data_IF_317473403397
#
_entry.id   IF_317473403397
#
_cell.length_a   1.000
_cell.length_b   1.000
_cell.length_c   1.000
_cell.angle_alpha   90.00
_cell.angle_beta   90.00
_cell.angle_gamma   90.00
#
_symmetry.space_group_name_H-M   'P 1'
#
loop_
_entity.id
_entity.type
_entity.pdbx_description
1 polymer ?
#
# COMPACT_ATOMS: atom_id res chain seq x y z
N UNK A 1 -44.88 22.99 3.65
CA UNK A 1 -45.02 23.29 4.94
C UNK A 1 -43.77 22.96 5.91
N UNK A 2 -42.67 24.46 5.62
CA UNK A 2 -42.62 25.48 7.20
C UNK A 2 -42.18 24.25 8.16
N UNK A 3 -41.09 24.40 8.85
CA UNK A 3 -40.37 25.81 9.59
C UNK A 3 -38.68 25.51 9.58
N UNK A 4 -38.75 26.74 9.36
CA UNK A 4 -37.06 27.33 9.69
C UNK A 4 -37.32 27.34 11.42
N UNK A 5 -36.05 27.47 12.05
CA UNK A 5 -35.43 27.93 13.03
C UNK A 5 -34.48 28.78 13.41
N UNK A 6 -34.23 30.07 13.19
CA UNK A 6 -33.25 31.08 13.05
C UNK A 6 -33.13 31.22 14.65
N UNK A 7 -32.37 31.31 15.71
CA UNK A 7 -31.87 31.89 16.89
C UNK A 7 -30.43 32.40 16.70
N UNK A 8 -29.93 33.37 16.61
CA UNK A 8 -29.68 35.13 17.11
C UNK A 8 -29.08 34.81 18.55
N UNK A 9 -28.55 35.24 18.97
CA UNK A 9 -27.49 36.38 20.19
C UNK A 9 -26.11 35.42 20.24
N UNK A 10 -25.37 35.70 20.36
CA UNK A 10 -24.82 36.90 21.08
C UNK A 10 -23.56 37.53 21.11
N UNK A 11 -23.64 39.30 21.00
CA UNK A 11 -22.42 39.76 20.82
C UNK A 11 -21.67 40.06 22.03
N UNK A 12 -20.83 39.66 22.30
CA UNK A 12 -19.76 39.61 23.70
C UNK A 12 -18.67 40.23 23.48
N UNK A 13 -19.02 42.02 23.25
CA UNK A 13 -17.90 42.94 23.00
C UNK A 13 -16.95 42.95 24.48
N UNK A 14 -15.89 42.20 24.58
CA UNK A 14 -14.64 42.65 25.76
C UNK A 14 -13.50 43.15 25.84
N UNK A 15 -13.77 44.57 25.49
CA UNK A 15 -12.44 45.23 25.21
C UNK A 15 -11.09 45.39 26.84
N UNK A 16 -10.27 44.44 26.85
CA UNK A 16 -9.02 44.76 27.46
C UNK A 16 -8.24 45.72 27.48
N UNK A 17 -8.09 46.89 28.23
CA UNK A 17 -7.61 47.41 27.52
C UNK A 17 -5.69 47.77 27.65
N UNK A 18 -5.12 48.17 27.12
CA UNK A 18 -3.78 48.65 26.97
C UNK A 18 -3.18 49.01 28.36
N UNK A 19 -2.15 48.54 29.45
CA UNK A 19 -1.08 49.19 30.08
C UNK A 19 0.24 48.83 29.42
N UNK A 20 0.25 49.58 29.26
CA UNK A 20 1.56 50.31 29.12
C UNK A 20 2.33 51.12 30.41
N UNK A 21 3.07 49.51 30.97
CA UNK A 21 4.09 50.59 32.08
C UNK A 21 5.31 51.13 31.89
N UNK A 22 6.31 52.03 31.05
CA UNK A 22 7.10 52.28 31.27
C UNK A 22 8.03 52.49 32.50
N UNK A 23 8.74 52.19 32.87
CA UNK A 23 9.63 51.66 33.82
C UNK A 23 11.20 52.40 33.44
N UNK A 24 10.93 53.52 33.39
CA UNK A 24 12.38 53.92 33.50
C UNK A 24 13.61 54.00 33.95
N UNK A 25 14.77 52.75 33.89
CA UNK A 25 16.02 53.38 34.64
C UNK A 25 16.34 53.38 36.40
N UNK A 26 17.13 51.81 36.64
CA UNK A 26 17.91 52.04 37.75
C UNK A 26 19.22 51.02 37.62
N UNK A 27 20.23 51.02 37.75
CA UNK A 27 21.53 50.36 37.53
C UNK A 27 21.13 49.52 38.85
N UNK A 28 21.46 48.09 38.73
CA UNK A 28 22.46 47.43 39.54
C UNK A 28 22.10 46.08 39.10
N UNK A 29 23.47 45.54 39.16
CA UNK A 29 24.11 43.99 39.26
C UNK A 29 23.04 43.22 39.01
N UNK A 30 23.85 42.24 37.97
CA UNK A 30 24.55 41.10 37.91
C UNK A 30 23.46 39.92 38.27
N UNK A 31 22.75 39.38 37.60
CA UNK A 31 22.20 37.87 37.69
C UNK A 31 23.07 37.52 36.59
N UNK A 32 23.66 36.51 36.56
CA UNK A 32 23.90 35.41 34.95
C UNK A 32 22.87 35.16 34.47
N UNK A 33 22.45 35.29 33.74
CA UNK A 33 20.97 34.99 32.87
C UNK A 33 22.12 33.25 32.26
N UNK A 34 21.83 31.99 32.65
CA UNK A 34 22.07 31.38 32.27
C UNK A 34 21.85 31.13 30.82
N UNK A 35 22.93 31.62 30.28
CA UNK A 35 22.29 31.19 29.22
C UNK A 35 22.49 29.67 28.59
N UNK A 36 21.33 29.80 28.49
CA UNK A 36 20.66 27.74 27.42
C UNK A 36 21.65 27.51 26.55
N UNK A 37 22.33 25.88 26.92
CA UNK A 37 23.19 26.00 25.63
C UNK A 37 22.94 25.76 24.61
N UNK A 38 23.73 26.66 23.72
CA UNK A 38 23.33 26.79 22.32
C UNK A 38 24.01 25.05 22.04
N UNK A 39 22.69 24.28 21.81
CA UNK A 39 22.82 23.43 20.57
C UNK A 39 22.92 23.66 19.56
N UNK A 40 24.20 23.92 19.15
CA UNK A 40 24.73 24.46 18.00
C UNK A 40 26.11 23.27 18.34
N UNK A 41 25.54 22.45 17.93
CA UNK A 41 26.94 21.36 17.25
C UNK A 41 25.89 20.96 15.84
N UNK A 42 26.91 22.14 15.29
CA UNK A 42 26.87 21.85 13.54
C UNK A 42 27.17 20.00 13.41
N UNK A 43 25.99 19.03 13.98
CA UNK A 43 26.45 17.98 13.44
C UNK A 43 26.46 17.37 11.73
N UNK A 44 27.43 17.56 10.96
CA UNK A 44 27.34 17.46 10.05
C UNK A 44 26.21 15.98 9.23
N UNK A 45 24.47 16.31 9.43
CA UNK A 45 23.49 14.88 9.53
C UNK A 45 24.47 14.63 7.96
N UNK A 46 24.80 13.02 7.75
CA UNK A 46 24.90 12.41 6.51
C UNK A 46 23.39 12.12 6.15
N UNK A 47 22.99 12.30 5.00
CA UNK A 47 21.95 12.31 4.51
C UNK A 47 21.67 11.36 3.32
N UNK A 48 21.15 10.37 3.21
CA UNK A 48 21.06 9.86 1.72
C UNK A 48 19.38 9.62 0.80
N UNK A 49 19.12 9.28 -0.30
CA UNK A 49 17.99 8.90 -0.33
C UNK A 49 18.12 7.88 -1.51
N UNK A 50 17.24 6.96 -1.56
CA UNK A 50 16.95 5.78 -2.15
C UNK A 50 15.46 5.82 -3.24
N UNK A 51 15.65 5.97 -4.65
CA UNK A 51 14.70 6.06 -5.59
C UNK A 51 13.81 4.72 -5.76
N UNK A 52 13.00 5.00 -5.05
CA UNK A 52 11.89 3.13 -4.80
C UNK A 52 11.54 2.70 -6.00
N UNK A 53 11.01 3.50 -7.09
CA UNK A 53 10.69 3.09 -8.50
C UNK A 53 11.82 2.58 -9.20
N UNK A 54 12.85 3.02 -9.11
CA UNK A 54 14.06 2.61 -9.97
C UNK A 54 14.37 1.46 -8.98
N UNK A 55 14.65 1.34 -7.57
CA UNK A 55 15.06 -0.07 -6.71
C UNK A 55 14.46 -0.88 -7.52
N UNK A 56 13.02 -1.10 -7.41
CA UNK A 56 11.91 -2.10 -7.60
C UNK A 56 12.12 -2.89 -9.14
N UNK A 57 12.40 -1.52 -9.64
CA UNK A 57 12.38 -1.97 -11.71
C UNK A 57 13.64 -3.21 -11.59
N UNK A 58 14.53 -2.73 -10.37
CA UNK A 58 16.03 -3.35 -10.51
C UNK A 58 16.05 -4.82 -9.72
N UNK A 59 15.11 -4.46 -8.56
CA UNK A 59 15.35 -5.89 -7.57
C UNK A 59 14.91 -6.97 -8.03
N UNK A 60 15.77 -7.93 -8.14
CA UNK A 60 15.43 -9.19 -8.32
C UNK A 60 14.23 -10.36 -7.41
N UNK A 61 13.85 -10.43 -6.23
CA UNK A 61 13.44 -9.77 -5.68
C UNK A 61 12.07 -9.96 -5.95
N UNK A 62 11.77 -8.26 -6.04
CA UNK A 62 10.85 -8.06 -6.37
C UNK A 62 10.27 -8.14 -8.26
N UNK A 63 11.07 -8.47 -8.94
CA UNK A 63 11.11 -9.00 -10.24
C UNK A 63 10.10 -10.33 -10.02
N UNK A 64 11.16 -11.47 -9.43
CA UNK A 64 10.16 -12.68 -9.33
C UNK A 64 8.89 -12.85 -8.42
N UNK A 65 8.71 -11.89 -8.01
CA UNK A 65 7.11 -11.67 -6.65
C UNK A 65 6.32 -11.48 -7.78
N UNK A 66 6.63 -10.32 -8.66
CA UNK A 66 5.53 -9.75 -9.36
C UNK A 66 5.37 -10.87 -10.96
N UNK A 67 6.67 -11.77 -11.35
CA UNK A 67 6.65 -12.77 -12.03
C UNK A 67 5.62 -13.81 -11.59
N UNK A 68 5.42 -14.33 -10.21
CA UNK A 68 4.91 -15.55 -9.67
C UNK A 68 3.16 -14.87 -9.73
N UNK A 69 3.08 -13.08 -9.16
CA UNK A 69 1.52 -12.63 -9.29
C UNK A 69 1.29 -12.71 -10.79
N UNK A 70 1.79 -12.26 -11.73
CA UNK A 70 1.25 -12.30 -12.50
C UNK A 70 0.84 -13.55 -13.55
N UNK A 71 1.43 -14.51 -13.07
CA UNK A 71 1.32 -16.23 -13.26
C UNK A 71 0.11 -16.63 -12.61
N UNK A 72 0.10 -16.41 -10.86
CA UNK A 72 -1.71 -16.74 -10.17
C UNK A 72 -2.62 -15.82 -11.23
N UNK A 73 -2.13 -14.41 -11.65
CA UNK A 73 -3.78 -13.85 -12.28
C UNK A 73 -4.12 -14.61 -13.43
N UNK A 74 -3.58 -15.20 -14.22
CA UNK A 74 -3.46 -15.65 -15.41
C UNK A 74 -4.02 -17.34 -15.27
N UNK A 75 -3.99 -17.59 -14.17
CA UNK A 75 -4.11 -18.89 -13.85
C UNK A 75 -5.59 -19.15 -13.18
N UNK A 76 -5.75 -17.96 -12.37
CA UNK A 76 -7.52 -17.51 -11.94
C UNK A 76 -8.14 -17.11 -12.55
N UNK A 77 -7.78 -16.54 -13.54
CA UNK A 77 -8.64 -15.69 -15.46
C UNK A 77 -8.46 -17.47 -16.02
N UNK A 78 -8.06 -18.04 -16.49
CA UNK A 78 -7.63 -19.29 -17.12
C UNK A 78 -8.81 -20.32 -16.63
N UNK A 79 -8.85 -20.45 -15.41
CA UNK A 79 -9.65 -21.10 -14.21
C UNK A 79 -10.78 -21.20 -14.60
N UNK A 80 -11.70 -19.83 -14.07
CA UNK A 80 -12.88 -19.11 -14.19
C UNK A 80 -12.99 -18.72 -15.83
N UNK A 81 -12.29 -18.78 -16.61
CA UNK A 81 -12.84 -18.60 -18.06
C UNK A 81 -13.00 -20.25 -18.50
N UNK A 82 -12.55 -21.27 -17.77
CA UNK A 82 -13.12 -22.64 -18.42
C UNK A 82 -14.56 -23.14 -17.66
N UNK A 83 -14.30 -23.14 -16.15
CA UNK A 83 -15.46 -22.91 -15.74
C UNK A 83 -17.06 -21.92 -16.25
N UNK A 84 -16.58 -21.33 -16.81
CA UNK A 84 -17.54 -20.29 -17.01
C UNK A 84 -17.87 -20.77 -18.56
N UNK A 85 -17.69 -21.03 -19.08
CA UNK A 85 -17.70 -21.46 -20.60
C UNK A 85 -18.46 -23.10 -20.31
N UNK A 86 -17.56 -23.68 -19.51
CA UNK A 86 -18.42 -25.04 -19.31
C UNK A 86 -19.85 -25.05 -19.14
N UNK A 87 -20.29 -23.81 -18.10
CA UNK A 87 -21.45 -23.93 -17.33
C UNK A 87 -22.28 -22.93 -18.24
N UNK A 88 -22.18 -22.40 -19.46
CA UNK A 88 -22.45 -21.64 -20.43
C UNK A 88 -23.13 -22.58 -22.17
N UNK A 89 -22.14 -23.56 -21.46
CA UNK A 89 -22.55 -24.89 -22.68
C UNK A 89 -23.48 -25.51 -22.46
N UNK A 90 -23.12 -25.96 -20.52
CA UNK A 90 -24.13 -26.84 -19.90
C UNK A 90 -25.79 -26.25 -20.24
N UNK A 91 -25.83 -25.03 -20.12
CA UNK A 91 -26.61 -24.36 -19.91
C UNK A 91 -27.68 -24.02 -21.52
N UNK A 92 -26.68 -24.45 -22.56
CA UNK A 92 -27.16 -24.21 -23.61
C UNK A 92 -28.14 -25.35 -24.11
N UNK A 93 -27.53 -26.62 -23.27
CA UNK A 93 -27.86 -28.11 -23.68
C UNK A 93 -28.79 -28.11 -22.81
N UNK A 94 -29.00 -27.78 -21.59
CA UNK A 94 -30.45 -27.52 -21.15
C UNK A 94 -31.48 -26.92 -21.73
N UNK A 95 -31.25 -25.76 -22.13
CA UNK A 95 -32.09 -25.00 -22.89
C UNK A 95 -32.76 -25.89 -23.93
N UNK A 96 -31.79 -26.71 -25.10
CA UNK A 96 -32.22 -27.15 -26.22
C UNK A 96 -32.88 -28.54 -25.65
N UNK A 97 -32.50 -29.02 -24.46
CA UNK A 97 -33.21 -30.29 -24.21
C UNK A 97 -35.13 -30.15 -23.54
N UNK A 98 -35.32 -28.91 -23.46
CA UNK A 98 -36.63 -28.28 -22.88
C UNK A 98 -37.19 -27.91 -24.20
N UNK A 99 -36.87 -27.65 -24.99
CA UNK A 99 -37.24 -26.49 -26.22
C UNK A 99 -37.99 -27.90 -26.89
N UNK A 100 -37.04 -29.07 -27.03
CA UNK A 100 -37.00 -30.77 -27.77
C UNK A 100 -37.93 -31.64 -27.01
N UNK A 101 -38.21 -31.22 -25.57
CA UNK A 101 -38.96 -32.42 -24.80
C UNK A 101 -38.35 -33.49 -24.68
N UNK A 102 -36.35 -33.39 -24.73
CA UNK A 102 -35.46 -34.31 -24.39
C UNK A 102 -35.36 -34.44 -23.02
N UNK A 103 -36.05 -34.20 -22.01
CA UNK A 103 -35.88 -34.57 -20.87
C UNK A 103 -37.03 -35.98 -20.41
N UNK A 104 -36.37 -37.19 -19.67
CA UNK A 104 -37.02 -38.59 -19.72
C UNK A 104 -38.18 -38.04 -18.77
N UNK A 105 -38.19 -37.19 -18.11
CA UNK A 105 -39.30 -36.73 -16.90
C UNK A 105 -39.35 -35.06 -16.92
N UNK A 106 -40.41 -34.60 -16.00
CA UNK A 106 -40.15 -33.05 -15.52
C UNK A 106 -39.56 -33.01 -14.10
N UNK A 107 -39.48 -34.36 -13.16
CA UNK A 107 -38.20 -34.42 -12.05
C UNK A 107 -36.70 -34.04 -12.55
N UNK A 108 -36.81 -34.95 -13.89
CA UNK A 108 -35.30 -34.83 -14.48
C UNK A 108 -34.86 -33.34 -14.88
N UNK A 109 -35.80 -32.74 -15.58
CA UNK A 109 -35.66 -31.35 -16.08
C UNK A 109 -35.39 -30.18 -14.67
N UNK A 110 -36.03 -30.59 -13.65
CA UNK A 110 -35.88 -29.76 -12.48
C UNK A 110 -34.78 -30.04 -11.54
N UNK A 111 -33.74 -31.39 -11.74
CA UNK A 111 -32.71 -31.61 -11.16
C UNK A 111 -31.66 -30.93 -12.01
N UNK A 112 -32.22 -30.92 -13.15
CA UNK A 112 -31.08 -30.32 -13.85
C UNK A 112 -30.79 -29.11 -13.43
N UNK A 113 -31.93 -28.11 -13.87
CA UNK A 113 -31.76 -27.11 -13.66
C UNK A 113 -31.67 -26.41 -12.51
N UNK A 114 -32.10 -27.29 -10.97
CA UNK A 114 -31.28 -26.93 -9.65
C UNK A 114 -29.39 -27.44 -9.69
N UNK A 115 -29.24 -28.08 -10.65
CA UNK A 115 -27.97 -28.35 -10.74
C UNK A 115 -26.88 -27.04 -11.17
N UNK A 116 -27.47 -26.71 -12.74
CA UNK A 116 -26.98 -25.56 -12.67
C UNK A 116 -26.83 -24.08 -12.19
N UNK A 117 -27.92 -24.19 -11.22
CA UNK A 117 -28.14 -22.95 -10.53
C UNK A 117 -27.34 -23.04 -9.48
N UNK A 118 -26.78 -24.46 -8.83
CA UNK A 118 -25.72 -24.61 -8.16
C UNK A 118 -24.25 -24.31 -8.44
N UNK A 119 -23.92 -25.03 -9.91
CA UNK A 119 -22.70 -24.77 -10.62
C UNK A 119 -22.42 -23.15 -10.83
N UNK A 120 -23.24 -22.45 -11.32
CA UNK A 120 -23.44 -20.60 -11.10
C UNK A 120 -23.19 -20.23 -9.93
N UNK A 121 -24.00 -20.61 -8.69
CA UNK A 121 -23.39 -20.18 -6.97
C UNK A 121 -21.87 -20.76 -7.05
N UNK A 122 -21.74 -21.79 -7.20
CA UNK A 122 -20.23 -22.29 -6.80
C UNK A 122 -18.99 -21.65 -7.53
N UNK A 123 -19.31 -21.11 -8.88
CA UNK A 123 -18.46 -20.21 -9.61
C UNK A 123 -18.15 -19.34 -9.09
N UNK A 124 -19.18 -18.21 -8.59
CA UNK A 124 -19.40 -17.02 -8.03
C UNK A 124 -18.68 -17.01 -6.44
N UNK A 125 -19.04 -18.17 -5.73
CA UNK A 125 -18.22 -18.12 -4.28
C UNK A 125 -16.62 -18.98 -5.05
N UNK A 126 -16.02 -19.24 -6.08
CA UNK A 126 -14.87 -19.88 -6.11
C UNK A 126 -14.05 -18.36 -7.16
N UNK A 127 -14.92 -17.54 -7.49
CA UNK A 127 -14.81 -16.37 -8.08
C UNK A 127 -14.19 -15.26 -6.48
N UNK A 128 -15.37 -15.06 -5.82
CA UNK A 128 -14.51 -14.31 -4.77
C UNK A 128 -13.74 -14.88 -3.69
N UNK A 129 -13.38 -16.23 -3.24
CA UNK A 129 -12.56 -16.88 -2.66
C UNK A 129 -11.19 -16.24 -3.52
N UNK A 130 -11.21 -16.34 -5.01
CA UNK A 130 -9.88 -16.73 -5.83
C UNK A 130 -9.34 -14.75 -5.47
N UNK A 131 -10.03 -13.90 -6.09
CA UNK A 131 -9.86 -12.80 -5.61
C UNK A 131 -9.47 -12.40 -4.05
N UNK A 132 -10.27 -12.74 -2.99
CA UNK A 132 -9.29 -12.93 -1.69
C UNK A 132 -8.20 -13.27 -1.32
N UNK A 133 -7.91 -14.42 -1.84
CA UNK A 133 -6.74 -15.26 -1.83
C UNK A 133 -5.69 -14.59 -2.42
N UNK A 134 -5.68 -13.75 -4.03
CA UNK A 134 -4.68 -13.13 -4.29
C UNK A 134 -4.60 -11.44 -3.56
N UNK A 135 -5.66 -11.05 -3.50
CA UNK A 135 -5.21 -9.86 -2.17
C UNK A 135 -4.37 -10.70 -1.42
N UNK A 136 -4.81 -11.06 -0.30
CA UNK A 136 -3.79 -11.83 1.20
C UNK A 136 -2.45 -11.96 0.12
N UNK A 137 -2.44 -12.62 -0.69
CA UNK A 137 -0.85 -12.95 -1.46
C UNK A 137 0.07 -11.88 -1.64
N UNK A 138 -0.78 -10.61 -2.17
CA UNK A 138 0.03 -9.46 -2.84
C UNK A 138 -0.18 -8.44 -1.72
N UNK A 139 -0.35 -8.25 -0.64
CA UNK A 139 -0.20 -7.94 0.39
C UNK A 139 0.87 -8.58 1.22
N UNK A 140 1.19 -9.83 1.40
CA UNK A 140 2.06 -10.73 2.02
C UNK A 140 3.44 -10.37 1.42
N UNK A 141 3.40 -10.31 -0.27
CA UNK A 141 4.75 -10.02 -1.23
C UNK A 141 4.82 -8.39 -0.74
N UNK A 142 4.00 -7.45 -0.71
CA UNK A 142 4.50 -6.28 -0.36
C UNK A 142 5.66 -6.08 1.10
N UNK A 143 4.84 -7.09 2.12
CA UNK A 143 5.39 -7.00 3.25
C UNK A 143 6.74 -7.73 3.37
N UNK A 144 6.73 -8.75 2.28
CA UNK A 144 8.18 -9.67 2.36
C UNK A 144 8.82 -8.78 1.76
N UNK A 145 8.48 -8.05 0.15
CA UNK A 145 9.35 -6.95 -0.27
C UNK A 145 10.13 -5.45 0.79
N UNK A 146 9.10 -5.07 1.65
CA UNK A 146 9.62 -4.04 2.53
C UNK A 146 10.21 -4.35 3.48
N UNK A 147 10.68 -5.50 4.15
CA UNK A 147 11.19 -6.53 5.39
C UNK A 147 12.58 -6.60 4.73
N UNK A 148 12.86 -7.32 3.71
CA UNK A 148 13.86 -7.41 3.03
C UNK A 148 14.56 -6.26 2.64
N UNK A 149 14.55 -5.26 2.25
CA UNK A 149 14.17 -3.67 2.37
C UNK A 149 15.04 -3.29 3.60
N UNK A 150 14.24 -3.02 4.35
CA UNK A 150 14.74 -2.66 5.62
C UNK A 150 15.73 -3.42 6.35
N UNK A 151 15.75 -4.80 6.54
CA UNK A 151 16.95 -5.85 6.68
C UNK A 151 18.12 -5.45 6.55
N UNK A 152 17.99 -4.93 4.98
CA UNK A 152 19.45 -5.38 4.35
C UNK A 152 19.76 -3.37 4.80
N UNK A 153 18.92 -2.06 4.43
CA UNK A 153 19.45 -1.26 5.39
C UNK A 153 19.81 -1.44 6.85
N UNK A 154 18.79 -1.88 7.78
CA UNK A 154 19.78 -1.81 8.69
C UNK A 154 20.70 -2.45 9.09
N UNK A 155 21.27 -3.55 8.20
CA UNK A 155 22.71 -3.61 8.22
C UNK A 155 23.83 -2.95 7.53
N UNK A 156 23.09 -2.48 6.27
CA UNK A 156 24.25 -1.62 5.45
C UNK A 156 24.81 -0.18 6.42
N UNK A 157 23.74 0.28 6.86
CA UNK A 157 23.53 1.66 7.60
C UNK A 157 24.64 1.28 8.71
N UNK A 158 24.86 -0.03 9.76
CA UNK A 158 26.16 0.02 10.36
C UNK A 158 27.43 0.32 10.01
N UNK A 159 27.54 0.48 8.79
CA UNK A 159 28.78 -0.05 8.56
C UNK A 159 28.67 2.05 7.43
N UNK A 160 27.85 2.23 7.08
CA UNK A 160 27.79 3.55 6.22
C UNK A 160 27.36 4.82 7.44
N UNK A 161 26.91 4.78 8.68
CA UNK A 161 26.52 5.74 9.36
C UNK A 161 25.90 6.70 8.57
N UNK A 162 24.69 6.78 7.90
CA UNK A 162 23.54 7.88 7.46
C UNK A 162 22.80 8.21 9.16
N UNK A 163 22.93 9.37 9.15
CA UNK A 163 21.54 9.62 10.28
C UNK A 163 20.01 9.46 9.85
N UNK A 164 19.89 9.71 8.23
CA UNK A 164 18.75 9.16 7.43
C UNK A 164 19.34 9.00 6.03
N UNK A 165 18.22 8.22 5.72
CA UNK A 165 17.95 7.51 4.31
C UNK A 165 16.78 7.64 4.09
N UNK A 166 16.03 8.17 3.30
CA UNK A 166 14.90 8.86 2.75
C UNK A 166 14.34 8.26 1.33
N UNK A 167 13.21 7.78 1.46
CA UNK A 167 12.83 6.66 0.12
C UNK A 167 12.22 7.92 -0.84
N UNK A 168 12.33 8.09 -1.65
CA UNK A 168 11.45 8.76 -2.97
C UNK A 168 10.79 8.16 -4.09
N UNK A 169 9.78 8.54 -4.06
CA UNK A 169 8.66 7.80 -4.72
C UNK A 169 7.90 8.78 -5.46
N UNK A 170 7.85 8.89 -6.38
CA UNK A 170 7.29 9.86 -7.35
C UNK A 170 7.44 11.20 -6.75
N UNK A 171 6.36 11.68 -6.61
CA UNK A 171 5.89 13.37 -6.53
C UNK A 171 5.91 13.06 -5.08
N UNK A 172 5.97 12.66 -3.73
CA UNK A 172 5.24 12.74 -2.72
C UNK A 172 6.39 13.09 -1.14
N UNK A 173 7.31 13.14 -1.16
CA UNK A 173 8.36 13.07 -0.33
C UNK A 173 9.23 13.78 -0.37
N UNK A 174 10.27 14.05 -1.82
CA UNK A 174 11.21 14.25 -1.92
C UNK A 174 11.27 14.92 -3.67
N UNK A 175 10.94 16.41 -3.44
CA UNK A 175 10.80 17.27 -4.52
C UNK A 175 12.09 17.45 -5.44
N UNK A 176 13.49 17.46 -4.44
CA UNK A 176 14.35 17.71 -5.19
C UNK A 176 15.66 17.41 -4.18
N UNK A 177 16.78 16.66 -4.84
CA UNK A 177 17.94 16.33 -3.94
C UNK A 177 19.16 16.10 -5.07
N UNK A 178 20.27 16.68 -4.03
CA UNK A 178 21.66 16.50 -4.93
C UNK A 178 21.96 14.82 -5.17
N UNK A 179 22.40 14.94 -6.62
CA UNK A 179 22.08 13.26 -7.13
C UNK A 179 23.37 12.82 -6.31
N UNK A 180 24.62 13.88 -5.78
CA UNK A 180 25.36 13.11 -4.71
C UNK A 180 24.58 12.19 -3.72
N UNK A 181 23.92 12.25 -3.02
CA UNK A 181 23.03 11.76 -2.17
C UNK A 181 22.40 10.28 -2.33
N UNK A 182 22.12 10.28 -3.90
CA UNK A 182 21.20 9.07 -4.55
C UNK A 182 22.22 7.81 -4.12
N UNK A 183 21.58 6.80 -3.33
CA UNK A 183 22.55 5.47 -2.87
C UNK A 183 21.50 4.61 -3.23
N UNK A 184 20.85 4.74 -4.56
CA UNK A 184 19.48 3.72 -5.03
C UNK A 184 20.87 2.33 -5.71
N UNK A 185 21.22 2.80 -6.76
CA UNK A 185 22.16 1.65 -7.12
C UNK A 185 22.93 1.05 -5.97
N UNK A 186 23.86 1.56 -5.51
CA UNK A 186 24.65 0.85 -4.41
C UNK A 186 23.42 -0.15 -3.14
N UNK A 187 22.46 -0.01 -2.67
CA UNK A 187 21.08 -0.49 -2.31
C UNK A 187 20.78 -1.80 -2.90
N UNK A 188 20.37 -1.36 -4.75
CA UNK A 188 20.14 -2.30 -5.74
C UNK A 188 20.80 -3.28 -5.83
N UNK A 189 22.68 -3.23 -5.81
CA UNK A 189 23.51 -4.05 -5.92
C UNK A 189 23.43 -4.88 -4.38
N UNK A 190 23.54 -4.24 -3.21
CA UNK A 190 23.73 -5.07 -2.35
C UNK A 190 22.59 -5.82 -2.12
N UNK A 191 21.44 -5.45 -2.16
CA UNK A 191 20.27 -6.53 -2.11
C UNK A 191 20.16 -7.70 -3.03
N UNK A 192 20.23 -7.30 -4.11
CA UNK A 192 21.02 -8.58 -5.05
C UNK A 192 21.77 -9.68 -4.99
N UNK A 193 22.50 -8.99 -4.35
CA UNK A 193 24.16 -9.77 -4.29
C UNK A 193 23.33 -10.54 -2.66
N UNK A 194 22.34 -10.21 -1.91
CA UNK A 194 22.33 -10.87 -0.73
C UNK A 194 20.53 -11.60 -1.49
N UNK A 195 20.12 -11.36 -2.56
CA UNK A 195 18.77 -12.70 -3.08
C UNK A 195 19.51 -13.86 -3.80
N UNK A 196 18.83 -14.81 -2.92
CA UNK A 196 18.78 -16.30 -3.34
C UNK A 196 17.78 -16.89 -4.02
N UNK A 197 17.45 -17.26 -5.58
CA UNK A 197 16.09 -17.15 -5.59
C UNK A 197 15.39 -18.82 -4.96
N UNK A 198 17.07 -19.80 -4.77
CA UNK A 198 16.44 -20.67 -4.53
C UNK A 198 15.96 -21.07 -2.81
N UNK A 199 15.99 -19.71 -1.88
CA UNK A 199 15.67 -19.51 -0.65
C UNK A 199 14.27 -19.00 -0.45
N UNK A 200 13.56 -18.96 -1.50
CA UNK A 200 12.20 -18.30 -2.04
C UNK A 200 11.17 -19.47 -2.84
N UNK A 201 10.90 -20.61 -2.13
CA UNK A 201 10.20 -21.37 -2.16
C UNK A 201 9.39 -21.75 -1.20
#
# INVERSE_FOLDING_TARGET
MKKTNVILNGLMVLAFGCLFAQCAGNNNAGAPVASAPAAGGSSNMKIAYVEIDSLLTKYNFWKDLNEQMIKKEENIRTTLNEKGKKLEAEAREFERKIQNNGFASRERAEQEQARLVKQQQELQTLQQKLAEELAIENQNYNLQMRDSINSFLKAYNQTKGYDLIISNSGYDNLLYANPAYNITDEIVEGLNARYNPSTSK
#
